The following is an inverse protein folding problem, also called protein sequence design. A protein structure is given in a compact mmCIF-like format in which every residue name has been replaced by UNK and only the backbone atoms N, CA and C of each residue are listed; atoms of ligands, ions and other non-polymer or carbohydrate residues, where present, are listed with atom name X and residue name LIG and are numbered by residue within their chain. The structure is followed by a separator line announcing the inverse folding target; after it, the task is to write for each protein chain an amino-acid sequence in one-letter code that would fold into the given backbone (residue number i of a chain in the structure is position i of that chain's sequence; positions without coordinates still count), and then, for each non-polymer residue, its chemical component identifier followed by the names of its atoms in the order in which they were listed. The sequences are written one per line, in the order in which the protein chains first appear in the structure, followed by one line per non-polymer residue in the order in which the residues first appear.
data_IF_491911361976
#
_entry.id   IF_491911361976
#
_cell.length_a   1.000
_cell.length_b   1.000
_cell.length_c   1.000
_cell.angle_alpha   90.00
_cell.angle_beta   90.00
_cell.angle_gamma   90.00
#
_symmetry.space_group_name_H-M   'P 1'
#
loop_
_entity.id
_entity.type
_entity.pdbx_description
1 polymer ?
#
# COMPACT_ATOMS: atom_id res chain seq x y z
N UNK A 1 -14.95 -7.74 -1.14
CA UNK A 1 -15.37 -8.90 -0.36
C UNK A 1 -14.45 -8.88 0.79
N UNK A 2 -15.40 -9.21 1.97
CA UNK A 2 -14.52 -9.53 2.83
C UNK A 2 -14.94 -10.51 3.86
N UNK A 3 -13.63 -11.29 3.52
CA UNK A 3 -13.28 -12.74 4.48
C UNK A 3 -13.38 -13.51 5.62
N UNK A 4 -13.43 -13.67 6.57
CA UNK A 4 -13.10 -14.74 7.58
C UNK A 4 -11.82 -15.76 6.77
N UNK A 5 -10.90 -16.02 7.71
CA UNK A 5 -9.72 -17.34 7.75
C UNK A 5 -9.51 -16.94 8.91
N UNK A 6 -9.91 -18.58 9.50
CA UNK A 6 -9.01 -19.45 11.08
C UNK A 6 -9.51 -18.50 11.85
N UNK A 7 -11.22 -17.77 12.30
CA UNK A 7 -11.36 -17.26 13.42
C UNK A 7 -11.24 -15.41 13.29
N UNK A 8 -10.75 -15.48 12.18
CA UNK A 8 -10.25 -13.45 12.35
C UNK A 8 -10.69 -13.16 11.16
N UNK A 9 -11.11 -12.05 11.44
CA UNK A 9 -12.06 -10.90 9.97
C UNK A 9 -11.54 -9.80 9.68
N UNK A 10 -11.32 -9.45 8.91
CA UNK A 10 -10.80 -7.69 8.66
C UNK A 10 -10.85 -6.78 9.32
N UNK A 11 -10.72 -6.11 9.91
CA UNK A 11 -10.83 -4.95 10.99
C UNK A 11 -10.62 -3.65 9.94
N UNK A 12 -11.70 -3.04 9.63
CA UNK A 12 -11.85 -1.67 8.90
C UNK A 12 -12.53 -0.42 9.50
N UNK A 13 -11.55 0.81 9.61
CA UNK A 13 -12.39 1.86 10.27
C UNK A 13 -13.27 2.32 9.70
N UNK A 14 -14.46 3.17 10.14
CA UNK A 14 -15.54 3.75 9.49
C UNK A 14 -15.43 4.59 8.63
N UNK A 15 -14.69 5.27 8.41
CA UNK A 15 -14.21 6.17 7.73
C UNK A 15 -13.52 5.06 6.25
N UNK A 16 -12.91 4.18 6.59
CA UNK A 16 -12.05 3.85 5.43
C UNK A 16 -13.38 3.59 4.11
N UNK A 17 -12.34 3.34 3.11
CA UNK A 17 -13.23 3.16 1.65
C UNK A 17 -12.93 1.35 1.13
N UNK A 18 -13.85 0.65 1.17
CA UNK A 18 -13.60 -0.88 0.22
C UNK A 18 -14.30 -0.84 -0.62
N UNK A 19 -13.85 -0.67 -1.70
CA UNK A 19 -14.62 -1.10 -3.27
C UNK A 19 -15.36 -2.45 -3.27
N UNK A 20 -16.50 -2.84 -3.61
CA UNK A 20 -17.17 -4.01 -3.49
C UNK A 20 -16.30 -5.06 -4.04
N UNK A 21 -15.64 -4.98 -4.96
CA UNK A 21 -14.83 -5.67 -5.74
C UNK A 21 -13.31 -6.11 -5.40
N UNK A 22 -12.81 -5.52 -4.14
CA UNK A 22 -11.62 -5.60 -3.71
C UNK A 22 -11.80 -7.08 -2.37
N UNK A 23 -10.75 -7.79 -2.43
CA UNK A 23 -10.91 -8.72 -1.33
C UNK A 23 -10.20 -8.87 -0.39
N UNK A 24 -10.46 -8.70 0.73
CA UNK A 24 -10.11 -9.07 2.08
C UNK A 24 -10.16 -9.51 2.86
N UNK A 25 -8.82 -10.63 2.97
CA UNK A 25 -9.36 -12.06 3.74
C UNK A 25 -8.26 -11.87 4.57
N UNK A 26 -8.78 -12.40 6.33
CA UNK A 26 -8.27 -12.50 7.59
C UNK A 26 -7.79 -11.56 8.30
N UNK A 27 -6.69 -11.55 8.76
CA UNK A 27 -5.74 -10.40 9.28
C UNK A 27 -5.41 -9.31 9.08
N UNK A 28 -6.27 -8.55 8.36
CA UNK A 28 -6.02 -7.29 7.43
C UNK A 28 -6.79 -6.38 8.73
N UNK A 29 -5.62 -5.38 8.88
CA UNK A 29 -6.27 -4.19 9.38
C UNK A 29 -6.18 -2.65 8.52
N UNK A 30 -7.55 -1.78 8.27
CA UNK A 30 -7.17 -0.92 7.48
C UNK A 30 -7.65 0.56 8.86
N UNK A 31 -6.56 1.64 8.45
CA UNK A 31 -6.43 2.53 9.64
C UNK A 31 -8.00 3.97 8.76
N UNK A 32 -8.10 4.58 9.74
CA UNK A 32 -9.14 5.43 9.09
C UNK A 32 -8.35 6.68 7.73
N UNK A 33 -9.25 6.67 6.62
CA UNK A 33 -9.33 7.28 5.45
C UNK A 33 -8.57 6.19 4.81
N UNK A 34 -8.48 5.18 4.86
CA UNK A 34 -7.33 4.42 3.64
C UNK A 34 -8.21 4.13 2.77
N UNK A 35 -7.92 4.13 1.69
CA UNK A 35 -8.79 3.34 0.76
C UNK A 35 -8.60 2.27 -0.17
N UNK A 36 -9.20 1.47 -0.72
CA UNK A 36 -8.70 0.06 -1.41
C UNK A 36 -9.68 -0.46 -2.80
N UNK A 37 -8.81 -0.24 -3.87
CA UNK A 37 -9.31 -0.03 -4.95
C UNK A 37 -9.72 -1.56 -5.97
N UNK A 38 -10.96 -1.46 -6.42
CA UNK A 38 -10.83 -2.40 -7.70
C UNK A 38 -10.29 -3.35 -7.74
N UNK A 39 -10.24 -4.64 -7.65
CA UNK A 39 -9.72 -5.86 -8.25
C UNK A 39 -8.45 -6.23 -6.84
N UNK A 40 -8.42 -4.90 -6.48
CA UNK A 40 -7.35 -5.28 -4.87
C UNK A 40 -7.55 -6.36 -4.02
N UNK A 41 -6.04 -7.40 -3.92
CA UNK A 41 -6.12 -8.67 -3.10
C UNK A 41 -5.42 -8.25 -1.79
N UNK A 42 -5.77 -8.41 -0.91
CA UNK A 42 -5.05 -7.99 0.85
C UNK A 42 -5.10 -9.52 1.63
N UNK A 43 -4.21 -10.29 1.84
CA UNK A 43 -4.51 -11.93 1.61
C UNK A 43 -3.59 -11.85 2.97
N UNK A 44 -4.48 -11.45 4.47
CA UNK A 44 -3.78 -11.81 5.54
C UNK A 44 -4.05 -13.17 6.39
N UNK A 45 -3.91 -14.43 5.21
CA UNK A 45 -3.71 -15.12 6.35
C UNK A 45 -2.75 -16.25 6.23
N UNK A 46 -1.54 -15.84 6.11
CA UNK A 46 -0.05 -16.20 6.28
C UNK A 46 0.16 -15.45 7.53
N UNK A 47 -0.37 -13.80 7.43
CA UNK A 47 0.20 -13.15 8.58
C UNK A 47 -0.42 -11.99 8.71
N UNK A 48 -0.44 -11.24 9.84
CA UNK A 48 -0.76 -9.81 9.73
C UNK A 48 -0.69 -8.22 8.16
N UNK A 49 -1.32 -7.87 7.85
CA UNK A 49 -1.38 -7.01 6.68
C UNK A 49 -1.68 -5.90 7.41
N UNK A 50 -1.18 -4.47 7.84
CA UNK A 50 -1.36 -3.71 8.15
C UNK A 50 -1.52 -2.08 7.58
N UNK A 51 -2.52 -1.59 7.46
CA UNK A 51 -2.34 -0.12 6.39
C UNK A 51 -2.73 1.03 7.60
N UNK A 52 -2.00 1.81 7.05
CA UNK A 52 -2.40 3.09 7.86
C UNK A 52 -3.26 4.03 7.32
N UNK A 53 -3.42 5.01 8.24
CA UNK A 53 -4.33 6.31 7.79
C UNK A 53 -3.78 7.06 6.82
N UNK A 54 -5.12 7.44 5.53
CA UNK A 54 -5.09 8.40 4.11
C UNK A 54 -4.02 7.73 3.19
N UNK A 55 -4.13 5.77 3.20
CA UNK A 55 -3.27 5.61 2.56
C UNK A 55 -4.16 4.61 1.27
N UNK A 56 -3.68 4.72 0.35
CA UNK A 56 -4.35 4.17 -0.91
C UNK A 56 -3.60 3.10 -1.53
N UNK A 57 -4.17 1.45 -1.52
CA UNK A 57 -4.15 0.38 -1.92
C UNK A 57 -4.82 0.25 -3.40
N UNK A 58 -4.42 0.81 -4.62
CA UNK A 58 -5.04 1.16 -5.97
C UNK A 58 -5.27 -0.20 -6.64
N UNK A 59 -6.10 0.15 -7.79
CA UNK A 59 -6.50 -1.17 -8.45
C UNK A 59 -5.27 -2.12 -8.94
N UNK A 60 -5.96 -3.80 -8.82
CA UNK A 60 -5.33 -4.95 -9.12
C UNK A 60 -3.93 -5.05 -7.95
N UNK A 61 -4.16 -4.02 -7.00
CA UNK A 61 -2.56 -4.06 -6.15
C UNK A 61 -2.70 -5.41 -5.04
N UNK A 62 -2.23 -6.42 -4.97
CA UNK A 62 -1.77 -7.76 -4.06
C UNK A 62 -0.99 -7.97 -2.97
N UNK A 63 -1.18 -8.17 -1.91
CA UNK A 63 -0.69 -7.66 -1.08
C UNK A 63 -1.07 -9.13 -0.26
N UNK A 64 0.32 -9.90 0.42
CA UNK A 64 0.79 -10.77 0.91
C UNK A 64 2.03 -10.91 1.91
N UNK A 65 2.19 -12.14 2.10
CA UNK A 65 3.12 -12.24 2.87
C UNK A 65 3.92 -13.66 3.08
N UNK A 66 5.61 -14.13 3.14
CA UNK A 66 5.47 -15.42 3.98
C UNK A 66 5.33 -15.58 5.39
N UNK A 67 4.86 -16.94 5.47
CA UNK A 67 4.24 -17.36 7.09
C UNK A 67 5.36 -17.53 7.57
N UNK A 68 5.53 -17.47 9.07
CA UNK A 68 6.37 -17.35 10.03
C UNK A 68 7.92 -16.47 9.54
N UNK A 69 7.58 -15.66 8.30
CA UNK A 69 9.46 -15.15 8.05
C UNK A 69 8.72 -13.76 7.59
N UNK A 70 7.72 -13.16 7.91
CA UNK A 70 7.85 -11.73 7.28
C UNK A 70 6.07 -10.95 7.64
N UNK A 71 5.72 -9.68 7.65
CA UNK A 71 4.70 -8.87 7.74
C UNK A 71 4.91 -8.05 6.37
N UNK A 72 3.36 -7.54 6.04
CA UNK A 72 3.17 -6.37 5.10
C UNK A 72 2.77 -5.52 6.33
N UNK A 73 3.35 -4.28 6.19
CA UNK A 73 3.28 -3.00 6.94
C UNK A 73 3.39 -2.03 6.16
N UNK A 74 2.22 -1.22 5.61
CA UNK A 74 2.11 0.04 4.68
C UNK A 74 1.71 1.35 6.20
N UNK A 75 2.77 2.50 5.88
CA UNK A 75 1.95 3.40 6.83
C UNK A 75 0.91 4.42 6.64
N UNK A 76 1.32 5.31 7.09
CA UNK A 76 0.54 6.52 6.96
C UNK A 76 0.71 7.45 5.53
N UNK A 77 -0.69 8.02 5.29
CA UNK A 77 -0.05 8.86 3.30
C UNK A 77 0.69 8.12 2.62
N UNK A 78 0.22 6.92 2.72
CA UNK A 78 1.25 6.42 1.78
C UNK A 78 0.22 5.59 0.32
N UNK A 79 0.92 6.24 -1.22
CA UNK A 79 0.41 6.01 -2.43
C UNK A 79 0.77 4.63 -2.79
N UNK A 80 0.28 3.30 -2.63
CA UNK A 80 0.21 1.96 -3.45
C UNK A 80 -0.79 2.46 -4.67
N UNK A 81 0.82 2.15 -5.86
CA UNK A 81 -0.08 2.43 -7.16
C UNK A 81 -0.69 0.94 -7.38
N UNK A 82 -1.56 1.25 -8.46
CA UNK A 82 -1.99 0.35 -9.46
C UNK A 82 -1.36 -1.46 -9.64
N UNK A 83 -1.71 -2.12 -9.67
CA UNK A 83 -1.11 -3.18 -9.84
C UNK A 83 0.55 -3.66 -9.45
N UNK A 84 0.68 -3.21 -8.08
CA UNK A 84 1.31 -3.28 -7.81
C UNK A 84 2.05 -4.63 -6.65
N UNK A 85 2.80 -5.60 -6.08
CA UNK A 85 2.97 -6.72 -5.66
C UNK A 85 3.87 -6.09 -4.00
N UNK A 86 2.96 -5.99 -2.94
CA UNK A 86 3.51 -6.06 -1.60
C UNK A 86 3.63 -7.17 -0.90
N UNK A 87 5.02 -8.19 -0.87
CA UNK A 87 5.10 -9.05 -0.34
C UNK A 87 5.91 -9.34 0.86
N UNK A 88 4.90 -9.23 2.36
CA UNK A 88 6.31 -9.47 3.28
C UNK A 88 6.92 -8.23 3.57
N UNK A 89 6.62 -6.97 3.26
CA UNK A 89 7.48 -5.82 3.31
C UNK A 89 6.88 -4.36 4.11
N UNK A 90 8.45 -3.69 4.70
CA UNK A 90 8.15 -2.15 5.09
C UNK A 90 7.51 -1.11 4.67
N UNK A 91 6.65 -0.76 4.42
CA UNK A 91 6.65 1.00 3.65
C UNK A 91 6.16 2.04 4.63
N UNK A 92 7.41 2.91 4.87
CA UNK A 92 6.67 3.55 6.07
C UNK A 92 6.24 4.96 5.41
N UNK A 93 5.66 5.97 6.26
CA UNK A 93 4.80 7.05 5.95
C UNK A 93 5.30 8.01 4.56
N UNK A 94 4.03 8.73 4.11
CA UNK A 94 4.33 9.77 2.89
C UNK A 94 5.24 9.27 1.72
N UNK A 95 4.92 8.08 1.43
CA UNK A 95 5.68 7.63 0.19
C UNK A 95 4.61 7.12 -0.73
N UNK A 96 5.64 7.15 -2.31
CA UNK A 96 4.76 6.60 -3.08
C UNK A 96 5.09 5.05 -3.55
N UNK A 97 4.28 4.39 -4.26
CA UNK A 97 5.03 3.07 -4.48
C UNK A 97 4.14 3.03 -5.79
N UNK A 98 5.22 3.45 -7.07
CA UNK A 98 4.67 3.51 -8.42
C UNK A 98 3.58 1.94 -9.01
N UNK A 99 3.29 2.45 -9.89
CA UNK A 99 2.28 1.58 -10.57
C UNK A 99 3.21 0.08 -10.82
N UNK A 100 2.88 -0.93 -10.80
CA UNK A 100 3.53 -2.33 -10.75
C UNK A 100 4.59 -2.77 -10.75
N UNK A 101 4.56 -1.60 -9.37
CA UNK A 101 6.26 -1.97 -8.63
C UNK A 101 5.89 -3.77 -7.88
N UNK A 102 7.15 -3.91 -7.54
CA UNK A 102 7.13 -5.16 -6.93
C UNK A 102 8.50 -5.18 -5.40
N UNK A 103 7.72 -4.93 -4.93
CA UNK A 103 8.33 -5.01 -3.26
C UNK A 103 8.13 -6.27 -2.41
N UNK A 104 9.28 -6.73 -2.01
CA UNK A 104 9.68 -8.15 -1.82
C UNK A 104 9.84 -8.68 -0.82
N UNK A 105 10.28 -9.94 0.10
CA UNK A 105 9.74 -10.03 1.89
C UNK A 105 11.43 -9.42 2.79
N UNK A 106 11.24 -9.06 3.84
CA UNK A 106 11.66 -7.92 4.53
C UNK A 106 12.49 -6.64 3.94
N UNK A 107 11.83 -6.08 2.82
CA UNK A 107 12.28 -4.84 2.34
C UNK A 107 11.69 -3.87 2.92
N UNK A 108 13.05 -2.99 2.99
CA UNK A 108 11.81 -1.49 3.81
C UNK A 108 11.76 -0.28 3.17
N UNK A 109 10.83 -0.24 2.98
CA UNK A 109 11.01 1.87 2.13
C UNK A 109 10.62 2.84 3.20
N UNK A 110 12.21 3.23 3.39
CA UNK A 110 11.86 4.35 4.48
C UNK A 110 10.52 5.73 3.88
N UNK A 111 10.52 6.67 5.11
CA UNK A 111 9.31 7.92 4.45
C UNK A 111 9.78 8.49 3.40
N UNK A 112 8.93 9.10 2.90
CA UNK A 112 9.43 10.41 1.66
C UNK A 112 9.73 10.16 0.83
N UNK A 113 9.42 8.75 0.19
CA UNK A 113 10.32 8.07 -0.61
C UNK A 113 9.47 8.13 -1.78
N UNK A 114 10.24 7.71 -3.67
CA UNK A 114 9.61 7.29 -4.79
C UNK A 114 10.17 6.30 -4.93
N UNK A 115 9.14 5.49 -4.89
CA UNK A 115 9.10 3.89 -5.95
C UNK A 115 9.03 4.26 -7.34
N UNK A 116 10.27 4.15 -8.51
CA UNK A 116 9.65 4.37 -10.23
C UNK A 116 8.37 3.25 -10.25
N UNK A 117 7.17 3.10 -11.01
CA UNK A 117 6.41 2.55 -11.88
C UNK A 117 7.49 1.27 -12.14
N UNK A 118 6.89 0.34 -12.33
CA UNK A 118 7.90 -1.24 -12.95
C UNK A 118 9.06 -1.32 -12.02
N UNK A 119 8.95 -0.47 -10.65
CA UNK A 119 10.57 -1.25 -9.87
C UNK A 119 10.65 -2.14 -9.45
N UNK A 120 11.38 -3.44 -8.81
CA UNK A 120 11.56 -4.59 -8.48
C UNK A 120 12.88 -3.80 -7.04
N UNK A 121 12.22 -4.17 -6.42
CA UNK A 121 12.50 -3.67 -4.62
C UNK A 121 12.94 -5.16 -4.18
N UNK A 122 14.32 -5.83 -4.11
CA UNK A 122 14.61 -7.11 -3.43
C UNK A 122 14.59 -7.48 -2.47
N UNK A 123 14.32 -9.09 -1.78
CA UNK A 123 13.82 -9.18 -0.29
C UNK A 123 15.04 -8.53 0.09
N UNK A 124 14.84 -8.17 1.74
CA UNK A 124 15.60 -7.36 2.11
C UNK A 124 16.16 -6.12 1.96
N UNK A 125 16.31 -5.51 1.35
CA UNK A 125 16.51 -4.54 0.69
C UNK A 125 16.29 -3.16 1.42
N UNK A 126 17.06 -2.22 2.10
CA UNK A 126 16.64 -1.09 2.55
C UNK A 126 16.42 0.32 1.37
N UNK A 127 15.71 0.92 1.21
CA UNK A 127 15.77 2.18 0.69
C UNK A 127 15.81 3.66 1.44
N UNK A 128 16.80 4.09 1.61
CA UNK A 128 17.03 5.27 2.38
C UNK A 128 15.49 6.44 2.53
N UNK A 129 15.21 6.92 3.82
CA UNK A 129 14.24 8.18 3.64
C UNK A 129 14.85 9.08 2.49
N UNK A 130 13.84 9.77 2.00
CA UNK A 130 13.65 10.84 1.04
C UNK A 130 14.20 10.55 -0.28
N UNK A 131 14.51 8.98 -0.63
CA UNK A 131 14.76 8.65 -1.90
C UNK A 131 13.94 8.66 -2.82
N UNK A 132 14.15 8.65 -4.40
CA UNK A 132 13.87 8.28 -5.61
C UNK A 132 14.63 7.40 -6.19
N UNK A 133 13.63 6.29 -6.53
CA UNK A 133 14.39 4.74 -7.09
C UNK A 133 13.79 4.66 -8.04
N UNK A 134 14.30 3.67 -9.43
CA UNK A 134 13.87 2.97 -10.56
C UNK A 134 14.51 1.93 -10.53
N UNK A 135 14.19 0.87 -11.48
CA UNK A 135 14.56 -0.18 -12.16
C UNK A 135 13.72 -1.62 -11.68
N UNK A 136 14.78 -2.58 -12.30
CA UNK A 136 14.74 -3.81 -11.84
C UNK A 136 16.27 -4.59 -12.45
N UNK A 137 16.52 -4.78 -11.36
CA UNK A 137 16.63 -4.54 -9.61
C UNK A 137 16.49 -3.10 -9.69
N UNK A 138 16.19 -2.66 -8.56
CA UNK A 138 16.19 -0.78 -8.20
C UNK A 138 17.83 -0.33 -7.97
N UNK A 139 17.89 0.82 -8.27
CA UNK A 139 18.54 1.98 -7.98
C UNK A 139 18.28 2.90 -7.29
N UNK A 140 19.34 3.77 -6.44
CA UNK A 140 18.92 5.24 -6.13
C UNK A 140 19.14 6.38 -7.46
N UNK A 141 18.33 7.18 -7.23
CA UNK A 141 18.75 7.89 -8.46
C UNK A 141 19.02 8.89 -8.21
N UNK A 142 17.99 9.46 -7.23
CA UNK A 142 18.33 10.66 -6.83
C UNK A 142 17.45 10.74 -5.26
N UNK A 143 18.12 11.97 -4.41
CA UNK A 143 17.12 12.63 -3.70
C UNK A 143 15.32 13.44 -3.87
N UNK A 144 14.79 13.03 -2.97
CA UNK A 144 13.66 13.46 -3.55
C UNK A 144 13.89 15.09 -3.00
N UNK A 145 13.17 15.98 -4.14
CA UNK A 145 13.04 17.55 -4.27
C UNK A 145 11.61 17.86 -3.85
N UNK A 146 11.41 19.07 -3.18
CA UNK A 146 10.36 19.89 -2.50
C UNK A 146 9.41 19.53 -3.88
N UNK A 147 9.50 19.95 -4.84
CA UNK A 147 8.04 19.05 -6.04
C UNK A 147 7.52 17.58 -6.03
N UNK A 148 8.82 16.73 -5.80
CA UNK A 148 8.59 15.45 -5.18
C UNK A 148 7.40 15.32 -4.13
N UNK A 149 8.18 15.89 -3.07
CA UNK A 149 7.08 16.12 -1.64
C UNK A 149 5.81 16.43 -2.10
N UNK A 150 5.12 18.00 -2.63
CA UNK A 150 4.55 18.30 -2.88
C UNK A 150 3.09 17.35 -3.84
N UNK A 151 4.17 16.20 -4.35
CA UNK A 151 3.20 15.86 -5.21
C UNK A 151 3.03 14.09 -4.45
N UNK A 152 4.35 13.34 -3.29
CA UNK A 152 3.72 12.56 -2.71
C UNK A 152 2.24 12.97 -1.34
N UNK A 153 2.21 14.85 -1.17
CA UNK A 153 1.55 15.21 -0.55
C UNK A 153 -0.09 15.13 -1.26
N UNK A 154 0.29 15.38 -2.35
CA UNK A 154 -1.08 15.67 -3.23
C UNK A 154 -1.72 14.36 -3.74
N UNK A 155 -0.65 13.22 -4.00
CA UNK A 155 -1.44 12.19 -4.15
C UNK A 155 -2.12 11.12 -3.01
N UNK A 156 -1.84 11.37 -1.58
CA UNK A 156 -2.33 10.45 -0.96
C UNK A 156 -3.97 11.64 -0.58
N UNK A 157 -3.95 13.03 -0.39
CA UNK A 157 -4.53 13.81 -0.12
C UNK A 157 -6.06 13.67 -1.15
N UNK A 158 -5.62 13.50 -2.52
CA UNK A 158 -6.37 12.81 -3.56
C UNK A 158 -7.39 11.65 -3.31
N UNK A 159 -6.48 10.61 -3.33
CA UNK A 159 -7.35 9.27 -3.12
C UNK A 159 -7.97 9.76 -1.68
N UNK A 160 -8.04 9.93 -0.08
CA UNK A 160 -8.52 10.45 0.65
C UNK A 160 -10.05 11.36 0.19
N UNK A 161 -9.92 12.25 -0.25
CA UNK A 161 -11.38 12.94 -1.29
C UNK A 161 -11.71 12.22 -1.84
N UNK A 162 -11.54 10.99 -2.87
CA UNK A 162 -12.24 10.66 -3.85
C UNK A 162 -12.66 8.91 -2.84
N UNK A 163 -11.94 8.66 -1.87
CA UNK A 163 -12.59 7.67 -1.12
C UNK A 163 -13.86 8.04 -0.53
N UNK A 164 -13.77 9.77 0.10
CA UNK A 164 -15.20 10.36 0.77
C UNK A 164 -16.02 10.21 -0.51
N UNK A 165 -16.13 10.43 -1.53
CA UNK A 165 -17.03 11.24 -2.80
C UNK A 165 -17.75 9.71 -2.94
N UNK A 166 -16.91 8.24 -2.93
CA UNK A 166 -17.06 6.67 -3.04
C UNK A 166 -18.16 6.78 -2.30
N UNK A 167 -17.69 6.57 -0.58
CA UNK A 167 -18.44 6.56 0.25
C UNK A 167 -20.37 7.07 0.54
N UNK A 168 -20.12 8.51 -0.03
CA UNK A 168 -21.37 9.64 -0.18
C UNK A 168 -22.52 8.99 -1.94
N UNK A 169 -21.87 8.19 -2.56
CA UNK A 169 -22.54 7.32 -3.72
C UNK A 169 -22.85 6.21 -3.51
N UNK A 170 -24.26 6.00 -3.45
CA UNK A 170 -24.87 4.96 -3.48
C UNK A 170 -24.75 3.60 -4.32
N UNK A 171 -23.83 2.72 -3.94
CA UNK A 171 -23.40 2.06 -5.17
C UNK A 171 -24.49 1.13 -5.87
N UNK A 172 -24.49 1.40 -6.79
CA UNK A 172 -25.41 0.42 -8.12
C UNK A 172 -25.53 -1.05 -7.57
#
# INVERSE_FOLDING_TARGET
MLQRFRGITPIIDPTAYVHPAAVLIGDVVLGPSATVWPCATLRGDDGPIRIGACSSIQDGTVIHMCDGRSITTVGERVTVGHNVTLHGCTVQDETIIGMGAIVLDNAIVESNCIVGAGTLVPPGKRIPAGSVVFGNPMRIVRSVTDADLEFIAHSWRAYVTRGAQYLEEPGV
#
